data_IF_912588197259
#
_entry.id   IF_912588197259
#
_cell.length_a   1.000
_cell.length_b   1.000
_cell.length_c   1.000
_cell.angle_alpha   90.00
_cell.angle_beta   90.00
_cell.angle_gamma   90.00
#
_symmetry.space_group_name_H-M   'P 1'
#
loop_
_entity.id
_entity.type
_entity.pdbx_description
1 polymer ?
#
# COMPACT_ATOMS: atom_id res chain seq x y z
N UNK A 1 -33.66 16.84 30.83
CA UNK A 1 -33.15 17.11 29.56
C UNK A 1 -31.65 17.10 29.95
N UNK A 2 -30.60 15.65 30.15
CA UNK A 2 -29.90 15.57 30.42
C UNK A 2 -28.65 15.73 29.60
N UNK A 3 -27.81 16.95 29.46
CA UNK A 3 -26.80 17.68 28.86
C UNK A 3 -25.34 16.36 29.01
N UNK A 4 -25.82 15.97 29.81
CA UNK A 4 -24.12 14.81 30.17
C UNK A 4 -24.10 13.88 29.00
N UNK A 5 -25.25 13.38 28.83
CA UNK A 5 -25.61 12.13 27.32
C UNK A 5 -25.04 12.54 26.17
N UNK A 6 -25.25 13.93 25.82
CA UNK A 6 -25.41 14.36 24.20
C UNK A 6 -23.51 14.85 23.87
N UNK A 7 -22.86 15.42 25.34
CA UNK A 7 -21.20 15.33 25.13
C UNK A 7 -20.23 13.90 24.97
N UNK A 8 -21.61 12.48 25.66
CA UNK A 8 -20.67 11.51 25.76
C UNK A 8 -20.70 10.78 24.19
N UNK A 9 -21.79 11.20 23.73
CA UNK A 9 -22.17 10.47 22.32
C UNK A 9 -21.38 11.49 21.23
N UNK A 10 -21.03 12.83 21.43
CA UNK A 10 -20.10 13.00 20.30
C UNK A 10 -18.71 13.20 20.56
N UNK A 11 -18.22 12.29 21.88
CA UNK A 11 -16.99 11.65 22.00
C UNK A 11 -16.81 10.32 21.42
N UNK A 12 -17.93 9.47 21.53
CA UNK A 12 -17.61 8.74 20.93
C UNK A 12 -18.11 8.62 19.57
N UNK A 13 -18.51 9.28 18.86
CA UNK A 13 -18.94 9.82 17.34
C UNK A 13 -17.32 10.03 16.92
N UNK A 14 -16.36 10.80 17.62
CA UNK A 14 -14.89 10.78 17.28
C UNK A 14 -14.20 10.03 17.72
N UNK A 15 -14.40 8.96 17.76
CA UNK A 15 -13.74 7.51 17.96
C UNK A 15 -14.32 6.65 16.77
N UNK A 16 -15.06 7.06 16.31
CA UNK A 16 -15.94 6.26 14.45
C UNK A 16 -14.45 6.43 13.69
N UNK A 17 -14.49 8.05 13.75
CA UNK A 17 -13.29 8.25 12.93
C UNK A 17 -12.38 7.72 12.43
N UNK A 18 -11.52 7.27 13.64
CA UNK A 18 -10.37 6.16 13.82
C UNK A 18 -10.15 5.55 13.03
N UNK A 19 -11.61 4.81 12.48
CA UNK A 19 -11.14 3.22 11.50
C UNK A 19 -11.47 4.31 10.14
N UNK A 20 -11.52 5.47 9.66
CA UNK A 20 -11.65 6.10 8.34
C UNK A 20 -10.12 6.26 7.71
N UNK A 21 -9.51 6.63 8.86
CA UNK A 21 -8.23 7.04 8.72
C UNK A 21 -7.09 5.54 8.80
N UNK A 22 -7.35 4.14 8.87
CA UNK A 22 -6.47 3.18 8.75
C UNK A 22 -6.14 2.71 7.26
N UNK A 23 -6.94 3.21 6.35
CA UNK A 23 -6.75 2.89 4.63
C UNK A 23 -6.58 3.98 3.73
N UNK A 24 -5.57 4.97 4.25
CA UNK A 24 -4.50 5.34 3.37
C UNK A 24 -3.34 5.37 3.70
N UNK A 25 -2.87 3.82 4.31
CA UNK A 25 -1.48 3.72 4.65
C UNK A 25 -0.93 3.26 3.23
N UNK A 26 -0.14 3.23 2.13
CA UNK A 26 0.58 3.23 1.36
C UNK A 26 0.57 1.83 0.90
N UNK A 27 0.84 1.01 0.03
CA UNK A 27 0.69 -0.21 -0.27
C UNK A 27 2.97 -0.50 -0.20
N UNK A 28 3.24 -0.90 0.40
CA UNK A 28 4.87 -0.14 0.20
C UNK A 28 5.42 -1.63 -0.26
N UNK A 29 6.41 -1.65 -1.28
CA UNK A 29 7.09 -2.55 -1.93
C UNK A 29 8.56 -2.09 -1.33
N UNK A 30 9.72 -3.04 -1.67
CA UNK A 30 10.93 -2.85 -1.64
C UNK A 30 11.86 -4.01 -2.49
N UNK A 31 12.24 -3.56 -3.75
CA UNK A 31 13.04 -4.28 -4.60
C UNK A 31 14.03 -4.53 -3.68
N UNK A 32 14.93 -5.65 -3.73
CA UNK A 32 16.39 -5.90 -3.33
C UNK A 32 17.04 -6.15 -4.73
N UNK A 33 18.58 -6.12 -4.32
CA UNK A 33 19.65 -6.17 -5.70
C UNK A 33 19.94 -7.39 -6.19
N UNK A 34 19.46 -8.43 -5.60
CA UNK A 34 19.28 -9.78 -5.53
C UNK A 34 17.82 -10.17 -7.35
N UNK A 35 16.70 -8.93 -7.27
CA UNK A 35 15.38 -9.48 -8.16
C UNK A 35 13.96 -9.72 -7.24
N UNK A 36 14.63 -9.64 -6.09
CA UNK A 36 13.28 -10.10 -5.30
C UNK A 36 12.43 -8.65 -4.63
N UNK A 37 11.33 -8.97 -4.36
CA UNK A 37 10.35 -7.67 -3.56
C UNK A 37 9.82 -8.04 -2.22
N UNK A 38 10.56 -7.38 -1.04
CA UNK A 38 10.22 -7.57 -0.17
C UNK A 38 8.52 -6.70 -0.14
N UNK A 39 7.72 -7.53 0.32
CA UNK A 39 6.37 -6.91 0.48
C UNK A 39 5.45 -7.95 1.72
N UNK A 40 4.88 -7.34 2.63
CA UNK A 40 4.09 -8.11 3.92
C UNK A 40 5.34 -8.54 4.73
N UNK A 41 6.70 -8.71 4.88
CA UNK A 41 7.34 -8.77 5.72
C UNK A 41 8.44 -10.49 5.16
N UNK A 42 7.91 -10.64 3.43
CA UNK A 42 8.62 -11.63 2.92
C UNK A 42 9.48 -11.09 1.34
N UNK A 43 10.35 -11.91 0.98
CA UNK A 43 10.85 -11.46 -0.02
C UNK A 43 10.28 -12.73 -0.86
N UNK A 44 9.41 -11.71 -2.07
CA UNK A 44 8.73 -12.92 -2.80
C UNK A 44 9.89 -12.13 -4.87
N UNK A 45 9.50 -13.31 -5.21
CA UNK A 45 10.21 -12.85 -6.95
C UNK A 45 8.94 -11.91 -7.51
N UNK A 46 9.68 -11.19 -8.59
CA UNK A 46 8.61 -10.09 -8.84
C UNK A 46 7.64 -10.80 -9.81
N UNK A 47 7.74 -11.96 -10.12
CA UNK A 47 6.69 -12.58 -10.92
C UNK A 47 5.19 -13.09 -10.09
N UNK A 48 5.53 -13.26 -9.18
CA UNK A 48 4.77 -13.84 -7.83
C UNK A 48 4.12 -12.30 -7.24
N UNK A 49 4.38 -11.54 -6.93
CA UNK A 49 3.80 -10.32 -6.29
C UNK A 49 2.24 -9.67 -6.62
N UNK A 50 1.81 -10.33 -8.35
CA UNK A 50 0.75 -10.02 -8.71
C UNK A 50 -0.65 -10.55 -8.14
N UNK A 51 -0.07 -11.88 -7.76
CA UNK A 51 -1.05 -12.45 -6.67
C UNK A 51 -1.46 -11.65 -5.47
N UNK A 52 -0.28 -11.19 -4.65
CA UNK A 52 -0.36 -10.38 -3.08
C UNK A 52 -1.25 -9.25 -3.67
N UNK A 53 -1.22 -8.72 -4.92
CA UNK A 53 -1.59 -7.33 -4.87
C UNK A 53 -2.85 -7.36 -5.90
N UNK A 54 -3.44 -8.47 -5.98
CA UNK A 54 -4.90 -8.83 -6.42
C UNK A 54 -5.68 -9.10 -5.17
N UNK A 55 -4.86 -9.93 -4.18
CA UNK A 55 -5.73 -9.98 -2.45
C UNK A 55 -5.63 -8.18 -2.18
N UNK A 56 -4.43 -7.54 -2.32
CA UNK A 56 -4.76 -6.20 -1.58
C UNK A 56 -6.01 -5.37 -2.28
N UNK A 57 -6.36 -5.69 -3.49
CA UNK A 57 -7.06 -5.06 -4.49
C UNK A 57 -8.58 -5.69 -4.10
N UNK A 58 -8.55 -6.70 -3.76
CA UNK A 58 -10.31 -7.58 -2.89
C UNK A 58 -10.37 -6.92 -1.97
N UNK A 59 -9.57 -6.65 -1.47
CA UNK A 59 -9.56 -6.28 0.63
C UNK A 59 -10.12 -4.65 0.34
N UNK A 60 -9.49 -3.74 -0.60
CA UNK A 60 -9.39 -2.53 -0.70
C UNK A 60 -11.07 -2.51 -1.76
N UNK A 61 -11.85 -3.02 -1.73
CA UNK A 61 -13.14 -2.98 -3.08
C UNK A 61 -13.70 -3.43 -1.79
N UNK A 62 -13.47 -4.74 -1.16
CA UNK A 62 -14.84 -5.45 0.18
C UNK A 62 -15.04 -3.91 1.22
N UNK A 63 -13.62 -3.10 1.45
CA UNK A 63 -14.21 -2.40 2.43
C UNK A 63 -14.67 -0.79 1.83
N UNK A 64 -14.67 -0.57 0.48
CA UNK A 64 -16.05 -0.03 -0.45
C UNK A 64 -15.31 1.14 -0.91
N UNK A 65 -13.80 0.95 -1.07
CA UNK A 65 -13.02 2.04 -1.55
C UNK A 65 -12.43 1.98 -3.09
N UNK A 66 -12.22 2.62 -3.79
CA UNK A 66 -11.25 2.81 -5.30
C UNK A 66 -10.00 2.39 -4.76
N UNK A 67 -9.46 1.03 -5.42
CA UNK A 67 -7.82 1.02 -6.03
C UNK A 67 -7.34 1.88 -6.72
N UNK A 68 -8.03 2.28 -7.35
CA UNK A 68 -7.26 3.81 -8.28
C UNK A 68 -6.37 4.74 -7.56
N UNK A 69 -7.16 5.11 -5.86
CA UNK A 69 -6.52 5.97 -5.23
C UNK A 69 -5.72 5.06 -4.07
N UNK A 70 -5.94 3.86 -4.32
CA UNK A 70 -4.29 3.65 -3.31
C UNK A 70 -2.94 4.09 -3.81
N UNK A 71 -2.13 4.50 -3.23
CA UNK A 71 -0.73 4.81 -3.89
C UNK A 71 0.02 3.47 -4.03
N UNK A 72 0.74 2.96 -4.57
CA UNK A 72 1.88 1.91 -4.50
C UNK A 72 3.15 3.24 -4.55
N UNK A 73 3.91 2.44 -3.02
CA UNK A 73 5.40 3.00 -3.00
C UNK A 73 6.26 2.19 -3.43
N UNK A 74 6.78 2.14 -4.50
CA UNK A 74 8.14 1.11 -5.28
C UNK A 74 9.71 1.91 -4.50
N UNK A 75 10.14 1.11 -3.32
CA UNK A 75 11.36 1.42 -3.04
C UNK A 75 12.49 0.75 -3.99
N UNK A 76 12.90 1.35 -4.44
CA UNK A 76 14.49 0.54 -5.55
C UNK A 76 15.61 1.06 -5.07
N UNK A 77 16.90 0.26 -4.43
CA UNK A 77 18.21 0.77 -4.23
C UNK A 77 18.82 0.86 -5.76
N UNK A 78 19.67 2.04 -6.00
CA UNK A 78 20.67 1.89 -6.66
C UNK A 78 21.33 0.84 -7.59
N UNK A 79 21.19 -0.31 -6.79
CA UNK A 79 21.40 -1.43 -7.61
C UNK A 79 20.40 -2.54 -7.99
N UNK A 80 18.99 -2.15 -7.64
CA UNK A 80 17.88 -2.88 -8.33
C UNK A 80 18.13 -2.63 -9.54
N UNK A 81 18.04 -4.02 -10.16
CA UNK A 81 17.78 -3.86 -12.18
C UNK A 81 16.54 -3.00 -12.50
N UNK A 82 16.78 -2.13 -13.48
CA UNK A 82 16.04 -1.32 -13.97
C UNK A 82 14.65 -1.62 -14.42
N UNK A 83 15.16 -3.33 -14.87
CA UNK A 83 14.03 -3.90 -15.88
C UNK A 83 12.96 -4.31 -14.54
N UNK A 84 13.16 -5.05 -12.87
CA UNK A 84 12.52 -5.25 -12.13
C UNK A 84 11.50 -4.41 -11.85
N UNK A 85 12.27 -3.05 -11.91
CA UNK A 85 11.64 -1.87 -11.66
C UNK A 85 10.19 -1.78 -12.72
N UNK A 86 10.81 -1.50 -14.05
CA UNK A 86 9.62 -1.71 -14.49
C UNK A 86 8.65 -2.97 -14.91
N UNK A 87 9.18 -4.54 -14.75
CA UNK A 87 8.36 -5.32 -14.65
C UNK A 87 7.05 -4.92 -13.22
N UNK A 88 7.63 -4.69 -11.99
CA UNK A 88 6.94 -4.55 -10.89
C UNK A 88 5.52 -3.49 -10.98
N UNK A 89 6.10 -2.16 -11.78
CA UNK A 89 5.07 -1.13 -12.39
C UNK A 89 3.83 -1.74 -12.69
N UNK A 90 4.48 -2.55 -14.11
CA UNK A 90 3.31 -2.86 -15.03
C UNK A 90 2.58 -3.87 -14.47
N UNK A 91 2.97 -5.22 -13.65
CA UNK A 91 2.29 -5.90 -12.72
C UNK A 91 1.03 -5.14 -11.94
N UNK A 92 1.45 -4.02 -11.42
CA UNK A 92 0.57 -2.97 -10.45
C UNK A 92 -0.53 -2.77 -11.51
N UNK A 93 -0.17 -1.65 -12.71
CA UNK A 93 -0.98 -1.48 -13.46
C UNK A 93 -2.05 -1.98 -13.86
N UNK A 94 -1.33 -4.01 -14.14
CA UNK A 94 -2.56 -4.99 -14.57
C UNK A 94 -3.58 -5.13 -13.39
N UNK A 95 -3.16 -4.71 -12.21
CA UNK A 95 -3.84 -5.12 -11.16
C UNK A 95 -4.80 -3.97 -11.00
N UNK A 96 -4.77 -2.30 -11.58
CA UNK A 96 -5.64 -1.26 -11.61
C UNK A 96 -5.11 -0.40 -10.45
N UNK A 97 -4.23 -0.09 -10.31
CA UNK A 97 -3.51 0.79 -9.35
C UNK A 97 -2.81 1.45 -10.15
N UNK A 98 -3.22 3.27 -10.11
CA UNK A 98 -2.97 4.14 -10.59
C UNK A 98 -1.80 4.93 -10.23
N UNK A 99 -1.99 5.18 -8.60
CA UNK A 99 -0.87 6.40 -8.26
C UNK A 99 0.45 5.25 -7.38
N UNK A 100 1.78 6.00 -7.95
CA UNK A 100 2.48 5.18 -7.89
C UNK A 100 3.71 6.47 -7.49
N UNK A 101 4.73 6.00 -6.84
CA UNK A 101 5.94 6.66 -6.11
C UNK A 101 6.25 5.84 -6.05
N UNK A 102 7.75 6.19 -6.94
CA UNK A 102 9.33 5.76 -7.01
C UNK A 102 10.26 6.35 -5.63
N UNK A 103 11.04 5.81 -4.69
CA UNK A 103 11.34 6.06 -3.60
C UNK A 103 12.84 5.31 -3.51
N UNK A 104 14.02 6.12 -3.70
CA UNK A 104 15.14 5.66 -3.56
C UNK A 104 15.82 4.84 -2.01
N UNK A 105 16.05 4.15 -2.17
CA UNK A 105 16.88 3.27 -0.67
C UNK A 105 18.38 3.87 -0.72
N UNK A 106 18.45 4.97 0.50
CA UNK A 106 19.73 5.36 0.58
C UNK A 106 20.44 4.70 1.32
N UNK A 107 21.07 3.61 0.75
CA UNK A 107 22.28 2.85 1.95
C UNK A 107 23.00 3.84 2.47
N UNK A 108 23.81 4.01 3.38
CA UNK A 108 25.39 4.72 3.84
C UNK A 108 25.97 3.65 3.68
N UNK A 109 27.29 3.86 3.23
CA UNK A 109 28.23 3.06 2.71
C UNK A 109 29.08 2.93 4.24
#
# INVERSE_FOLDING_TARGET
MNWCLFCILRFLESNIRLWELLLEIPITMQLTADGGVLYAGEILPVNQIGRSLEQEREVIIAAGKDPTLATVIVRADGRARTGDVQQVIRICQEQGFERFALRALYKPE
#
